data_IF_563863537356
#
_entry.id   IF_563863537356
#
_cell.length_a   1.000
_cell.length_b   1.000
_cell.length_c   1.000
_cell.angle_alpha   90.00
_cell.angle_beta   90.00
_cell.angle_gamma   90.00
#
_symmetry.space_group_name_H-M   'P 1'
#
loop_
_entity.id
_entity.type
_entity.pdbx_description
1 polymer ?
#
# COMPACT_ATOMS: atom_id res chain seq x y z
N UNK A 1 -12.69 25.32 -10.87
CA UNK A 1 -11.26 24.72 -11.60
C UNK A 1 -10.38 23.94 -11.09
N UNK A 2 -10.69 22.76 -11.79
CA UNK A 2 -9.31 21.90 -11.39
C UNK A 2 -7.88 22.24 -11.19
N UNK A 3 -7.06 22.20 -10.16
CA UNK A 3 -5.81 22.77 -10.24
C UNK A 3 -4.66 21.55 -10.09
N UNK A 4 -3.48 21.29 -11.33
CA UNK A 4 -2.84 20.57 -11.51
C UNK A 4 -1.47 20.97 -11.19
N UNK A 5 -0.75 20.12 -10.37
CA UNK A 5 0.24 20.46 -9.66
C UNK A 5 1.60 19.65 -10.48
N UNK A 6 3.02 19.66 -10.94
CA UNK A 6 3.73 18.86 -11.24
C UNK A 6 4.16 17.88 -10.11
N UNK A 7 4.42 17.05 -10.16
CA UNK A 7 5.71 15.96 -8.79
C UNK A 7 7.04 15.79 -9.26
N UNK A 8 7.84 16.65 -8.57
CA UNK A 8 9.18 16.45 -8.83
C UNK A 8 9.85 15.19 -7.73
N UNK A 9 10.85 14.83 -7.98
CA UNK A 9 11.68 13.70 -6.68
C UNK A 9 12.55 14.39 -6.11
N UNK A 10 12.41 16.08 -5.78
CA UNK A 10 13.17 16.64 -5.14
C UNK A 10 12.51 16.61 -3.86
N UNK A 11 11.08 16.33 -3.56
CA UNK A 11 10.29 16.87 -2.51
C UNK A 11 9.17 15.99 -1.82
N UNK A 12 9.39 15.77 -0.87
CA UNK A 12 8.18 15.10 -0.33
C UNK A 12 7.04 15.14 -0.71
N UNK A 13 6.15 14.49 -0.49
CA UNK A 13 4.49 14.95 -1.34
C UNK A 13 4.00 16.21 -0.45
N UNK A 14 3.92 17.36 -0.86
CA UNK A 14 3.32 18.18 0.23
C UNK A 14 1.83 17.60 0.29
N UNK A 15 1.43 17.83 1.40
CA UNK A 15 -0.10 17.89 2.37
C UNK A 15 -1.09 17.97 1.16
N UNK A 16 -2.01 17.72 1.56
CA UNK A 16 -3.63 17.21 1.00
C UNK A 16 -3.57 18.61 0.93
N UNK A 17 -3.60 19.57 -0.36
CA UNK A 17 -3.74 20.75 -1.06
C UNK A 17 -4.97 20.83 -1.63
N UNK A 18 -5.72 19.49 -2.30
CA UNK A 18 -6.77 18.88 -3.30
C UNK A 18 -6.53 19.68 -4.81
N UNK A 19 -4.43 19.64 -5.35
CA UNK A 19 -4.66 20.04 -6.53
C UNK A 19 -4.21 18.55 -7.19
N UNK A 20 -4.24 17.91 -7.77
CA UNK A 20 -4.56 16.90 -8.84
C UNK A 20 -2.70 16.59 -8.85
N UNK A 21 -2.13 15.84 -8.71
CA UNK A 21 -0.64 15.32 -8.83
C UNK A 21 -0.48 14.71 -10.09
N UNK A 22 0.68 15.29 -11.07
CA UNK A 22 1.14 14.94 -12.35
C UNK A 22 2.30 13.97 -12.01
N UNK A 23 2.33 12.45 -12.13
CA UNK A 23 3.51 11.98 -12.13
C UNK A 23 4.26 11.42 -13.12
N UNK A 24 6.30 11.82 -12.82
CA UNK A 24 6.08 11.25 -14.27
C UNK A 24 6.84 9.72 -14.50
N UNK A 25 7.02 9.54 -15.25
CA UNK A 25 8.05 7.72 -15.59
C UNK A 25 8.50 7.10 -14.26
N UNK A 26 9.36 7.48 -13.57
CA UNK A 26 10.03 7.29 -12.31
C UNK A 26 8.76 6.84 -11.39
N UNK A 27 7.58 8.13 -11.23
CA UNK A 27 6.60 7.76 -10.26
C UNK A 27 5.71 6.59 -10.72
N UNK A 28 5.64 6.26 -11.73
CA UNK A 28 4.34 5.63 -12.52
C UNK A 28 5.24 3.99 -12.48
N UNK A 29 6.66 4.54 -12.29
CA UNK A 29 7.77 2.72 -12.48
C UNK A 29 7.66 2.49 -10.96
N UNK A 30 7.98 3.48 -9.74
CA UNK A 30 7.60 3.02 -8.49
C UNK A 30 6.03 2.71 -8.36
N UNK A 31 4.85 2.98 -8.60
CA UNK A 31 3.58 2.61 -8.42
C UNK A 31 3.56 1.46 -9.12
N UNK A 32 3.86 0.69 -10.07
CA UNK A 32 3.59 -0.64 -10.63
C UNK A 32 4.47 -1.66 -9.65
N UNK A 33 5.36 -1.28 -9.34
CA UNK A 33 6.61 -2.53 -7.91
C UNK A 33 5.32 -2.41 -6.97
N UNK A 34 4.86 -1.15 -6.19
CA UNK A 34 4.10 -1.19 -5.24
C UNK A 34 2.32 -2.04 -5.82
N UNK A 35 2.17 -1.89 -6.79
CA UNK A 35 0.89 -2.46 -6.87
C UNK A 35 0.97 -3.79 -7.55
N UNK A 36 2.05 -4.48 -7.82
CA UNK A 36 2.71 -5.87 -8.17
C UNK A 36 2.42 -6.64 -6.89
N UNK A 37 3.16 -5.59 -6.01
CA UNK A 37 3.96 -6.55 -4.52
C UNK A 37 2.60 -6.74 -3.71
N UNK A 38 1.87 -5.62 -3.70
CA UNK A 38 0.62 -5.63 -3.14
C UNK A 38 -0.84 -6.86 -3.83
N UNK A 39 -1.04 -7.00 -4.99
CA UNK A 39 -1.69 -7.90 -6.05
C UNK A 39 -0.91 -9.45 -5.56
N UNK A 40 0.28 -9.82 -5.43
CA UNK A 40 0.88 -10.52 -4.98
C UNK A 40 0.76 -11.31 -3.37
N UNK A 41 0.50 -10.78 -2.83
CA UNK A 41 0.28 -10.28 -1.00
C UNK A 41 -1.53 -10.86 -1.31
N UNK A 42 -1.94 -10.14 -1.85
CA UNK A 42 -3.39 -10.65 -1.86
C UNK A 42 -3.54 -12.04 -2.07
N UNK A 43 -3.10 -12.17 -3.56
CA UNK A 43 -3.19 -13.40 -3.96
C UNK A 43 -2.50 -14.71 -2.99
N UNK A 44 -1.68 -14.31 -2.32
CA UNK A 44 -0.66 -15.45 -1.31
C UNK A 44 -2.05 -15.66 0.04
N UNK A 45 -3.24 -14.50 0.17
CA UNK A 45 -3.83 -15.00 0.74
C UNK A 45 -5.07 -15.59 0.64
N UNK A 46 -5.34 -16.00 -0.78
CA UNK A 46 -5.94 -17.06 -1.41
C UNK A 46 -6.57 -18.88 -0.64
N UNK A 47 -5.21 -19.15 0.02
CA UNK A 47 -5.69 -20.50 0.36
C UNK A 47 -6.14 -20.51 2.02
N UNK A 48 -6.06 -19.30 2.65
CA UNK A 48 -5.69 -19.14 4.15
C UNK A 48 -7.56 -18.75 4.18
N UNK A 49 -8.38 -18.08 3.28
CA UNK A 49 -9.51 -17.26 3.35
C UNK A 49 -10.35 -18.73 3.63
N UNK A 50 -10.48 -19.64 4.91
CA UNK A 50 -11.12 -20.62 5.43
C UNK A 50 -11.90 -20.69 6.52
N UNK A 51 -13.21 -21.65 6.86
CA UNK A 51 -13.37 -21.53 7.99
C UNK A 51 -12.39 -21.95 9.38
N UNK A 52 -12.77 -21.47 10.46
CA UNK A 52 -11.64 -21.45 11.58
C UNK A 52 -10.34 -20.77 11.71
N UNK A 53 -10.01 -20.10 10.34
CA UNK A 53 -9.10 -18.75 10.62
C UNK A 53 -8.97 -17.43 11.30
N UNK A 54 -8.49 -16.92 11.77
CA UNK A 54 -8.91 -15.89 12.21
C UNK A 54 -8.84 -14.53 11.51
N UNK A 55 -9.44 -13.55 11.90
CA UNK A 55 -8.73 -12.36 11.04
C UNK A 55 -7.31 -11.74 11.36
N UNK A 56 -6.79 -12.25 12.54
CA UNK A 56 -5.64 -11.83 13.16
C UNK A 56 -4.70 -12.31 12.27
N UNK A 57 -4.59 -14.02 12.08
CA UNK A 57 -4.02 -14.99 11.47
C UNK A 57 -3.89 -14.37 9.82
N UNK A 58 -4.49 -13.87 9.19
CA UNK A 58 -4.86 -13.04 8.14
C UNK A 58 -4.08 -12.17 8.07
N UNK A 59 -4.28 -10.94 9.13
CA UNK A 59 -3.20 -10.09 9.10
C UNK A 59 -1.53 -10.26 9.46
N UNK A 60 -1.69 -11.36 10.36
CA UNK A 60 -0.18 -11.90 10.19
C UNK A 60 0.61 -11.93 9.03
N UNK A 61 -0.11 -12.57 7.93
CA UNK A 61 0.30 -12.97 6.51
C UNK A 61 0.79 -11.98 6.10
N UNK A 62 -0.64 -10.95 5.84
CA UNK A 62 -0.01 -9.45 5.56
C UNK A 62 1.04 -9.14 5.78
N UNK A 63 1.74 -9.04 7.28
CA UNK A 63 2.80 -8.14 7.57
C UNK A 63 4.00 -8.92 6.87
N UNK A 64 3.74 -10.33 7.04
CA UNK A 64 4.94 -11.08 7.00
C UNK A 64 5.37 -11.52 5.07
N UNK A 65 3.84 -11.35 4.39
CA UNK A 65 4.39 -11.59 3.12
C UNK A 65 5.32 -9.73 2.41
N UNK A 66 4.48 -8.63 3.35
CA UNK A 66 4.43 -7.50 2.36
C UNK A 66 6.19 -7.29 3.07
N UNK A 67 6.77 -7.49 4.42
CA UNK A 67 7.77 -7.43 4.47
C UNK A 67 8.75 -8.04 3.79
N UNK A 68 8.36 -9.70 3.57
CA UNK A 68 9.00 -10.11 2.36
C UNK A 68 9.90 -9.67 0.99
N UNK A 69 8.96 -8.76 0.84
CA UNK A 69 8.89 -8.24 -0.66
C UNK A 69 9.41 -6.86 -0.43
N UNK A 70 9.91 -6.47 0.61
CA UNK A 70 10.49 -5.34 1.16
C UNK A 70 9.80 -4.14 1.61
N UNK A 71 8.76 -4.32 1.56
CA UNK A 71 7.82 -3.34 2.01
C UNK A 71 7.22 -2.90 3.25
N UNK A 72 6.55 -1.96 3.79
CA UNK A 72 5.53 -1.73 4.95
C UNK A 72 4.44 -1.87 4.90
N UNK A 73 3.50 -3.45 5.30
CA UNK A 73 2.21 -2.47 5.31
C UNK A 73 1.39 -1.08 5.47
N UNK A 74 0.64 -0.26 4.37
CA UNK A 74 0.43 1.16 4.76
C UNK A 74 -0.60 1.44 5.51
N UNK A 75 -1.35 0.69 6.30
CA UNK A 75 -2.18 0.57 7.06
C UNK A 75 -1.66 0.70 8.54
N UNK A 76 -0.71 0.06 8.68
CA UNK A 76 0.15 0.01 10.19
C UNK A 76 0.38 1.05 10.45
N UNK A 77 0.20 1.92 11.45
CA UNK A 77 0.15 3.31 12.71
C UNK A 77 -0.60 4.10 11.46
N UNK A 78 -1.48 3.82 10.85
CA UNK A 78 -2.11 4.75 9.40
C UNK A 78 -3.48 5.58 10.48
N UNK A 79 -2.89 7.01 11.00
CA UNK A 79 -4.15 7.66 12.21
C UNK A 79 -4.51 6.53 13.07
N UNK A 80 -3.56 5.51 14.02
CA UNK A 80 -3.34 5.32 14.84
C UNK A 80 -3.97 3.33 14.64
N UNK A 81 -4.17 3.32 13.36
CA UNK A 81 -4.20 1.91 13.47
C UNK A 81 -3.52 1.08 13.46
N UNK A 82 -3.98 -0.22 14.13
CA UNK A 82 -3.00 -1.68 14.23
C UNK A 82 -2.70 -2.30 13.94
N UNK A 83 -3.64 -2.44 12.88
CA UNK A 83 -3.64 -4.02 11.52
C UNK A 83 -2.33 -3.62 10.04
N UNK A 84 -1.54 -4.17 9.73
CA UNK A 84 -1.59 -4.91 8.54
C UNK A 84 -2.04 -4.51 7.70
N UNK A 85 -3.24 -5.02 7.81
CA UNK A 85 -5.39 -4.87 6.49
C UNK A 85 -6.20 -4.66 7.50
N UNK A 86 -7.05 -4.53 6.62
CA UNK A 86 -8.37 -4.76 6.87
C UNK A 86 -8.94 -5.57 6.57
N UNK A 87 -9.09 -6.12 7.77
CA UNK A 87 -10.34 -8.16 7.12
C UNK A 87 -11.64 -7.73 8.00
#
# INVERSE_FOLDING_TARGET
MTDYIAVSDAAAPAARSGAIKLHGPEGFAGMRRAGRAAAEVLDALVPHVVPGVTTQEIDDIVYREMRTRGGIPATLGYRGFTGSCCT
#
